data_IF_882781611127
#
_entry.id   IF_882781611127
#
_cell.length_a   1.000
_cell.length_b   1.000
_cell.length_c   1.000
_cell.angle_alpha   90.00
_cell.angle_beta   90.00
_cell.angle_gamma   90.00
#
_symmetry.space_group_name_H-M   'P 1'
#
loop_
_entity.id
_entity.type
_entity.pdbx_description
1 polymer ?
#
# COMPACT_ATOMS: atom_id res chain seq x y z
N UNK A 1 2.70 0.28 -28.19
CA UNK A 1 3.11 -1.27 -27.44
C UNK A 1 1.73 -0.99 -26.58
N UNK A 2 0.67 -2.24 -26.69
CA UNK A 2 -0.08 -2.44 -26.41
C UNK A 2 0.26 -2.96 -24.66
N UNK A 3 -0.35 -2.68 -23.56
CA UNK A 3 -0.34 -3.15 -22.41
C UNK A 3 -1.12 -4.25 -22.33
N UNK A 4 -0.41 -5.53 -21.91
CA UNK A 4 -1.08 -6.83 -21.41
C UNK A 4 -2.37 -6.35 -20.42
N UNK A 5 -3.74 -6.85 -20.78
CA UNK A 5 -5.04 -6.82 -19.96
C UNK A 5 -4.58 -8.17 -19.47
N UNK A 6 -4.98 -8.12 -17.40
CA UNK A 6 -4.82 -9.10 -16.85
C UNK A 6 -5.77 -8.91 -15.58
N UNK A 7 -6.33 -9.78 -15.71
CA UNK A 7 -7.84 -9.92 -14.27
C UNK A 7 -7.05 -10.48 -13.27
N UNK A 8 -7.62 -10.15 -11.94
CA UNK A 8 -7.20 -10.82 -10.72
C UNK A 8 -8.43 -10.36 -10.04
N UNK A 9 -8.31 -11.82 -9.25
CA UNK A 9 -9.45 -12.10 -8.42
C UNK A 9 -9.39 -11.22 -6.84
N UNK A 10 -10.28 -10.51 -6.72
CA UNK A 10 -10.29 -10.25 -5.30
C UNK A 10 -11.25 -10.99 -4.59
N UNK A 11 -10.99 -11.09 -3.09
CA UNK A 11 -11.22 -11.84 -1.75
C UNK A 11 -11.76 -10.41 -0.92
N UNK A 12 -13.51 -10.46 -1.06
CA UNK A 12 -13.98 -9.82 0.12
C UNK A 12 -14.82 -9.99 0.97
N UNK A 13 -15.17 -9.33 2.07
CA UNK A 13 -16.57 -9.28 2.86
C UNK A 13 -17.71 -9.34 1.89
N UNK A 14 -18.87 -10.26 1.87
CA UNK A 14 -20.24 -10.62 0.97
C UNK A 14 -20.74 -9.08 1.29
N UNK A 15 -20.78 -8.58 2.75
CA UNK A 15 -21.78 -7.12 2.56
C UNK A 15 -20.72 -6.01 1.91
N UNK A 16 -19.63 -6.16 1.60
CA UNK A 16 -19.19 -4.94 1.29
C UNK A 16 -19.25 -5.24 -0.54
N UNK A 17 -19.36 -6.40 -0.84
CA UNK A 17 -19.89 -6.79 -2.34
C UNK A 17 -20.89 -6.12 -2.79
N UNK A 18 -21.64 -6.23 -1.55
CA UNK A 18 -23.41 -5.54 -2.00
C UNK A 18 -23.44 -4.03 -2.25
N UNK A 19 -23.05 -3.74 -0.84
CA UNK A 19 -22.54 -2.20 -0.85
C UNK A 19 -22.16 -1.21 -2.70
N UNK A 20 -20.94 -1.93 -2.63
CA UNK A 20 -20.12 -2.23 -3.95
C UNK A 20 -21.02 -2.20 -5.20
N UNK A 21 -21.49 -3.03 -5.16
CA UNK A 21 -23.06 -3.01 -6.37
C UNK A 21 -23.97 -2.14 -6.39
N UNK A 22 -24.57 -1.82 -5.16
CA UNK A 22 -25.59 -0.43 -5.27
C UNK A 22 -24.59 0.83 -5.57
N UNK A 23 -23.26 0.99 -5.31
CA UNK A 23 -22.97 2.20 -5.62
C UNK A 23 -22.45 2.38 -6.90
N UNK A 24 -21.73 1.06 -7.60
CA UNK A 24 -22.23 1.15 -8.90
C UNK A 24 -22.99 1.24 -10.04
N UNK A 25 -24.27 0.95 -9.48
CA UNK A 25 -25.39 0.59 -9.56
C UNK A 25 -25.70 2.33 -10.00
N UNK A 26 -25.57 3.32 -8.58
CA UNK A 26 -26.07 4.33 -9.00
C UNK A 26 -25.61 5.32 -9.57
N UNK A 27 -24.22 4.69 -9.75
CA UNK A 27 -23.61 5.45 -10.95
C UNK A 27 -23.37 5.18 -12.32
N UNK A 28 -24.72 4.47 -12.72
CA UNK A 28 -24.45 3.66 -13.86
C UNK A 28 -23.28 2.71 -14.85
N UNK A 29 -22.74 2.16 -13.77
CA UNK A 29 -21.16 1.77 -14.13
C UNK A 29 -21.25 0.19 -13.92
N UNK A 30 -20.07 -0.76 -14.05
CA UNK A 30 -20.01 -1.82 -14.08
C UNK A 30 -19.24 -1.72 -13.15
N UNK A 31 -19.50 -2.71 -11.70
CA UNK A 31 -18.96 -2.95 -11.17
C UNK A 31 -16.72 -3.27 -11.35
N UNK A 32 -16.54 -3.37 -12.28
CA UNK A 32 -15.11 -3.56 -12.55
C UNK A 32 -14.46 -2.48 -12.72
N UNK A 33 -15.52 -1.61 -13.73
CA UNK A 33 -15.00 -0.26 -13.99
C UNK A 33 -14.89 0.99 -12.50
N UNK A 34 -15.95 0.62 -12.05
CA UNK A 34 -15.97 1.19 -10.71
C UNK A 34 -14.76 1.32 -9.75
N UNK A 35 -14.59 -0.36 -9.79
CA UNK A 35 -12.88 -0.68 -8.58
C UNK A 35 -12.16 -0.28 -9.52
N UNK A 36 -12.09 -0.15 -10.50
CA UNK A 36 -10.77 0.76 -11.29
C UNK A 36 -11.01 1.72 -10.91
N UNK A 37 -11.70 2.59 -11.07
CA UNK A 37 -11.61 4.09 -10.71
C UNK A 37 -11.56 4.55 -9.63
N UNK A 38 -11.74 3.60 -8.48
CA UNK A 38 -11.59 4.01 -7.13
C UNK A 38 -9.94 3.67 -6.65
N UNK A 39 -9.41 2.85 -6.92
CA UNK A 39 -8.38 2.17 -7.64
C UNK A 39 -7.26 3.26 -8.12
N UNK A 40 -7.46 3.34 -9.36
CA UNK A 40 -6.78 4.57 -9.70
C UNK A 40 -6.71 6.03 -8.57
N UNK A 41 -8.16 6.32 -8.21
CA UNK A 41 -7.68 8.15 -7.42
C UNK A 41 -7.11 7.74 -6.39
N UNK A 42 -7.31 6.09 -5.61
CA UNK A 42 -6.31 6.09 -4.28
C UNK A 42 -5.24 5.49 -4.55
N UNK A 43 -4.35 5.75 -5.81
CA UNK A 43 -3.23 5.26 -6.01
C UNK A 43 -2.36 6.78 -6.63
N UNK A 44 -3.30 7.79 -7.11
CA UNK A 44 -3.11 9.27 -7.67
C UNK A 44 -2.92 10.07 -5.74
N UNK A 45 -4.05 9.96 -5.04
CA UNK A 45 -3.63 10.59 -3.64
C UNK A 45 -2.22 9.93 -2.98
N UNK A 46 -2.16 8.50 -3.07
CA UNK A 46 -0.82 7.94 -2.39
C UNK A 46 0.58 8.82 -2.97
N UNK A 47 0.31 8.80 -4.35
CA UNK A 47 1.33 9.72 -4.60
C UNK A 47 1.77 10.79 -4.65
N UNK A 48 0.21 12.10 -4.28
CA UNK A 48 0.19 13.05 -3.97
C UNK A 48 0.60 13.56 -2.02
N UNK A 49 0.58 12.39 -1.57
CA UNK A 49 1.19 12.51 -0.25
C UNK A 49 2.41 11.99 -0.18
N UNK A 50 2.63 11.16 -0.93
CA UNK A 50 4.46 11.04 -0.83
C UNK A 50 5.39 12.08 -1.08
N UNK A 51 5.00 12.47 -1.90
CA UNK A 51 5.44 14.59 -2.55
C UNK A 51 5.14 14.98 -1.22
N UNK A 52 4.24 15.51 -0.42
CA UNK A 52 4.05 16.46 0.40
C UNK A 52 4.69 16.01 1.73
N UNK A 53 4.99 15.05 1.65
CA UNK A 53 6.08 14.36 3.24
C UNK A 53 7.28 14.57 2.88
N UNK A 54 8.04 14.54 1.74
CA UNK A 54 9.00 15.10 0.89
C UNK A 54 9.54 16.83 0.95
N UNK A 55 8.46 17.29 1.03
CA UNK A 55 8.82 18.74 0.95
C UNK A 55 8.84 19.66 2.32
N UNK A 56 7.97 18.67 3.43
CA UNK A 56 8.02 19.46 4.85
C UNK A 56 9.16 18.63 5.65
N UNK A 57 10.07 17.66 4.96
CA UNK A 57 11.35 17.30 5.34
C UNK A 57 12.53 17.68 5.32
N UNK A 58 12.22 18.82 4.53
CA UNK A 58 13.45 19.91 4.46
C UNK A 58 13.56 21.35 5.66
N UNK A 59 13.17 20.94 6.85
CA UNK A 59 13.85 21.65 7.37
C UNK A 59 14.01 20.93 8.67
N UNK A 60 15.03 20.51 9.39
CA UNK A 60 15.45 20.40 10.52
C UNK A 60 15.46 18.70 11.49
N UNK A 61 15.82 17.72 10.31
CA UNK A 61 15.91 15.90 10.49
C UNK A 61 16.43 15.58 9.53
N UNK A 62 17.78 14.89 9.93
CA UNK A 62 19.12 14.62 9.17
C UNK A 62 18.44 13.45 8.69
N UNK A 63 18.37 13.58 7.30
CA UNK A 63 17.94 12.56 6.03
C UNK A 63 19.29 11.73 5.72
N UNK A 64 18.66 10.05 6.46
CA UNK A 64 19.47 8.87 6.75
C UNK A 64 19.64 8.84 5.12
N UNK A 65 20.58 9.26 4.39
CA UNK A 65 20.71 9.30 2.53
C UNK A 65 20.16 7.48 2.47
N UNK A 66 19.74 7.10 1.29
CA UNK A 66 19.73 6.08 0.84
C UNK A 66 20.92 4.92 0.69
N UNK A 67 22.23 5.24 1.01
CA UNK A 67 23.54 4.94 1.11
C UNK A 67 23.40 4.41 2.68
N UNK A 68 22.95 4.97 3.43
CA UNK A 68 22.60 4.25 4.60
C UNK A 68 21.44 3.26 4.89
N UNK A 69 20.76 3.09 4.38
CA UNK A 69 19.85 1.97 3.78
C UNK A 69 20.37 0.39 3.34
N UNK A 70 21.35 0.80 2.51
CA UNK A 70 21.91 -0.24 1.67
C UNK A 70 22.98 -0.99 3.19
N UNK A 71 23.69 -0.07 4.08
CA UNK A 71 24.43 -0.22 4.94
C UNK A 71 23.80 -1.36 6.06
N UNK A 72 22.35 -0.66 6.24
CA UNK A 72 21.68 -1.25 7.54
C UNK A 72 21.06 -2.94 6.97
N UNK A 73 20.92 -2.78 5.36
CA UNK A 73 20.49 -4.11 4.53
C UNK A 73 21.81 -5.45 4.62
N UNK A 74 23.13 -4.92 4.95
CA UNK A 74 24.41 -5.59 5.14
C UNK A 74 24.62 -6.20 6.28
N UNK A 75 24.18 -5.53 7.49
CA UNK A 75 24.45 -6.08 8.97
C UNK A 75 24.01 -7.20 9.04
N UNK A 76 24.19 -8.35 8.93
CA UNK A 76 24.05 -9.83 9.33
C UNK A 76 23.61 -10.62 10.64
N UNK A 77 23.81 -9.33 11.44
CA UNK A 77 22.92 -9.14 12.98
C UNK A 77 22.45 -8.18 13.12
N UNK A 78 20.86 -7.67 12.83
CA UNK A 78 19.98 -6.68 13.06
C UNK A 78 19.92 -6.93 14.34
N UNK A 79 19.47 -6.08 15.12
CA UNK A 79 19.01 -6.29 16.64
C UNK A 79 17.80 -6.35 16.67
N UNK A 80 17.36 -7.45 16.21
CA UNK A 80 15.98 -7.81 16.54
C UNK A 80 15.81 -7.73 18.09
N UNK A 81 14.93 -5.88 18.52
CA UNK A 81 14.61 -6.25 20.13
C UNK A 81 13.65 -7.61 20.20
N UNK A 82 13.35 -7.59 21.51
CA UNK A 82 12.65 -8.93 21.74
C UNK A 82 11.12 -8.80 20.63
N UNK A 83 10.92 -9.78 19.86
CA UNK A 83 9.97 -9.73 19.24
C UNK A 83 8.52 -10.15 20.12
N UNK A 84 7.57 -9.14 19.80
CA UNK A 84 6.29 -8.84 20.53
C UNK A 84 5.64 -10.17 20.62
N UNK A 85 4.98 -10.56 21.71
CA UNK A 85 4.07 -12.31 21.65
C UNK A 85 3.38 -12.35 20.56
N UNK A 86 2.85 -10.92 19.79
CA UNK A 86 2.22 -11.24 18.40
C UNK A 86 3.12 -11.96 17.26
N UNK A 87 4.69 -11.41 17.27
CA UNK A 87 5.74 -12.04 16.35
C UNK A 87 6.20 -13.65 16.46
N UNK A 88 5.92 -13.85 17.80
CA UNK A 88 6.55 -15.09 18.21
C UNK A 88 5.50 -16.41 17.98
N UNK A 89 3.64 -15.93 17.47
CA UNK A 89 3.17 -16.68 17.35
C UNK A 89 3.14 -17.09 15.67
N UNK A 90 3.60 -16.55 14.72
CA UNK A 90 3.64 -16.36 12.96
C UNK A 90 5.52 -17.27 13.19
N UNK A 91 6.15 -16.92 13.72
CA UNK A 91 7.35 -17.22 13.08
C UNK A 91 7.99 -17.86 14.11
N UNK A 92 7.52 -18.62 15.67
CA UNK A 92 7.92 -19.77 15.96
C UNK A 92 9.30 -18.93 17.20
N UNK A 93 9.32 -19.57 17.94
CA UNK A 93 10.53 -19.15 18.89
C UNK A 93 12.10 -19.16 18.08
#
# INVERSE_FOLDING_TARGET
MEEPIVTTNLRVPGSLLDQVRVLAAEEGKSINTFIKEVVEERAAQKQLIGKKSMEESSSGGKLVGMRQIYKLALIKDKPMGPLSKEDQIIYGE
#
